data_IF_827240725146
#
_entry.id   IF_827240725146
#
_cell.length_a   1.000
_cell.length_b   1.000
_cell.length_c   1.000
_cell.angle_alpha   90.00
_cell.angle_beta   90.00
_cell.angle_gamma   90.00
#
_symmetry.space_group_name_H-M   'P 1'
#
loop_
_entity.id
_entity.type
_entity.pdbx_description
1 polymer ?
#
# COMPACT_ATOMS: atom_id res chain seq x y z
N UNK A 1 -16.99 -10.96 4.35
CA UNK A 1 -16.70 -10.11 4.03
C UNK A 1 -15.14 -10.33 3.82
N UNK A 2 -14.55 -11.06 2.33
CA UNK A 2 -13.24 -11.13 2.51
C UNK A 2 -12.66 -9.72 2.24
N UNK A 3 -11.55 -9.91 3.10
CA UNK A 3 -10.46 -8.49 3.18
C UNK A 3 -9.41 -8.90 2.38
N UNK A 4 -9.48 -8.32 1.42
CA UNK A 4 -8.36 -7.99 0.01
C UNK A 4 -7.29 -6.90 0.34
N UNK A 5 -6.03 -7.38 0.00
CA UNK A 5 -5.02 -6.53 0.47
C UNK A 5 -3.79 -7.22 -0.25
N UNK A 6 -2.66 -5.80 -0.48
CA UNK A 6 -1.35 -6.35 -1.17
C UNK A 6 -0.71 -6.26 -0.39
N UNK A 7 0.73 -7.17 -0.16
CA UNK A 7 1.96 -6.75 0.54
C UNK A 7 2.66 -5.90 -0.10
N UNK A 8 3.25 -4.86 1.24
CA UNK A 8 3.89 -3.66 0.59
C UNK A 8 4.92 -3.49 1.88
N UNK A 9 6.19 -2.96 1.10
CA UNK A 9 7.52 -2.53 2.23
C UNK A 9 6.64 -1.89 3.23
N UNK A 10 7.12 -1.77 4.76
CA UNK A 10 6.63 -1.34 5.94
C UNK A 10 7.25 0.15 5.75
N UNK A 11 8.18 0.38 5.10
CA UNK A 11 8.34 1.80 5.00
C UNK A 11 7.57 2.51 3.97
N UNK A 12 7.42 1.77 3.15
CA UNK A 12 6.13 2.45 2.33
C UNK A 12 5.15 2.79 2.66
N UNK A 13 4.53 1.72 3.38
CA UNK A 13 3.41 1.93 4.10
C UNK A 13 3.22 3.20 5.04
N UNK A 14 4.75 3.34 5.97
CA UNK A 14 5.14 4.41 6.52
C UNK A 14 4.97 5.79 6.12
N UNK A 15 5.20 5.71 4.73
CA UNK A 15 6.02 7.32 4.08
C UNK A 15 4.08 7.38 3.74
N UNK A 16 3.10 6.68 3.17
CA UNK A 16 1.75 6.73 3.07
C UNK A 16 1.03 7.24 4.18
N UNK A 17 1.17 6.10 4.90
CA UNK A 17 0.45 6.87 6.22
C UNK A 17 0.74 8.32 7.13
N UNK A 18 1.98 8.69 6.73
CA UNK A 18 2.71 10.13 7.27
C UNK A 18 2.29 11.22 5.97
N UNK A 19 1.25 10.71 4.92
CA UNK A 19 1.47 12.09 4.17
C UNK A 19 2.53 12.53 3.43
N UNK A 20 3.86 11.78 3.39
CA UNK A 20 5.07 12.05 2.39
C UNK A 20 5.30 11.50 1.60
N UNK A 21 4.84 10.50 1.00
CA UNK A 21 3.92 9.87 -0.28
C UNK A 21 2.81 10.39 -0.47
N UNK A 22 2.40 10.05 -1.80
CA UNK A 22 1.82 9.61 -2.57
C UNK A 22 1.71 8.55 -3.74
N UNK A 23 0.44 7.99 -4.20
CA UNK A 23 0.67 7.05 -5.13
C UNK A 23 0.23 7.62 -6.07
N UNK A 24 -0.01 6.98 -7.20
CA UNK A 24 -0.50 7.52 -8.14
C UNK A 24 -0.94 6.00 -9.24
N UNK A 25 -1.97 5.60 -9.24
CA UNK A 25 -2.36 4.56 -9.75
C UNK A 25 -2.55 4.45 -11.47
N UNK A 26 -2.02 3.95 -12.30
CA UNK A 26 -2.03 4.22 -13.81
C UNK A 26 -2.38 3.05 -14.49
N UNK A 27 -3.78 3.00 -15.34
CA UNK A 27 -4.18 2.00 -15.48
C UNK A 27 -3.25 1.85 -16.96
N UNK A 28 -2.34 0.78 -17.63
CA UNK A 28 -1.67 0.72 -19.15
C UNK A 28 -3.14 -0.65 -19.60
N UNK A 29 -2.97 -0.12 -20.81
CA UNK A 29 -3.15 -1.24 -21.97
C UNK A 29 -4.40 -0.84 -22.57
N UNK A 30 -4.94 -1.42 -24.07
CA UNK A 30 -6.22 -0.69 -24.80
C UNK A 30 -7.18 -1.67 -25.24
N UNK A 31 -7.20 -3.05 -24.57
CA UNK A 31 -7.90 -3.47 -24.89
C UNK A 31 -8.29 -4.22 -23.78
N UNK A 32 -10.12 -3.48 -22.85
CA UNK A 32 -10.71 -3.88 -21.84
C UNK A 32 -11.82 -4.68 -23.10
N UNK A 33 -11.80 -5.96 -22.34
CA UNK A 33 -13.12 -6.95 -23.16
C UNK A 33 -14.41 -6.18 -22.79
N UNK A 34 -15.34 -7.02 -23.54
CA UNK A 34 -16.95 -6.13 -23.62
C UNK A 34 -17.52 -5.37 -22.43
N UNK A 35 -16.89 -5.75 -21.59
CA UNK A 35 -17.13 -5.64 -20.07
C UNK A 35 -15.83 -4.18 -19.42
N UNK A 36 -15.09 -3.68 -20.38
CA UNK A 36 -14.65 -2.72 -20.02
C UNK A 36 -13.85 -3.01 -18.93
N UNK A 37 -13.02 -2.23 -18.00
CA UNK A 37 -12.00 -1.62 -16.67
C UNK A 37 -12.95 -1.63 -15.98
N UNK A 38 -13.46 -2.16 -14.87
CA UNK A 38 -13.51 -1.96 -13.37
C UNK A 38 -12.55 -2.10 -12.45
N UNK A 39 -12.75 -1.28 -11.30
CA UNK A 39 -11.65 -1.80 -9.86
C UNK A 39 -12.78 -3.01 -9.56
N UNK A 40 -12.56 -4.25 -9.29
CA UNK A 40 -12.80 -5.47 -8.92
C UNK A 40 -13.60 -5.09 -6.93
N UNK A 41 -12.48 -4.25 -6.29
CA UNK A 41 -12.86 -4.49 -5.04
C UNK A 41 -12.65 -2.97 -4.92
N UNK A 42 -13.94 -2.10 -4.24
CA UNK A 42 -13.84 -0.83 -3.64
C UNK A 42 -12.67 -0.37 -2.98
N UNK A 43 -12.19 -1.08 -1.98
CA UNK A 43 -10.98 -0.77 -1.09
C UNK A 43 -10.36 -1.96 -0.88
N UNK A 44 -9.12 -1.77 -0.60
CA UNK A 44 -8.04 -2.50 -0.32
C UNK A 44 -6.93 -2.11 0.78
N UNK A 45 -6.42 -3.40 1.52
CA UNK A 45 -5.08 -2.55 2.44
C UNK A 45 -4.04 -3.27 2.14
N UNK A 46 -3.23 -2.39 2.99
CA UNK A 46 -1.54 -2.32 2.09
C UNK A 46 -1.03 -3.12 3.76
N UNK A 47 -0.24 -4.37 3.47
CA UNK A 47 0.09 -5.01 4.71
C UNK A 47 1.60 -4.68 4.77
N UNK A 48 1.78 -4.57 5.73
CA UNK A 48 3.37 -3.94 5.64
C UNK A 48 4.35 -5.00 6.03
N UNK A 49 4.92 -5.25 5.20
CA UNK A 49 5.88 -6.38 5.38
C UNK A 49 7.36 -5.99 5.31
N UNK A 50 8.47 -6.57 5.83
CA UNK A 50 9.91 -6.49 6.04
C UNK A 50 10.71 -7.23 4.73
N UNK A 51 9.39 -8.26 4.00
CA UNK A 51 10.24 -9.48 3.20
C UNK A 51 10.61 -8.43 2.10
N UNK A 52 12.17 -8.87 1.26
CA UNK A 52 12.75 -8.44 0.81
C UNK A 52 12.69 -6.87 0.56
N UNK A 53 12.40 -5.95 1.48
CA UNK A 53 12.74 -4.40 1.67
C UNK A 53 13.78 -4.31 2.07
N UNK A 54 14.33 -3.07 0.72
CA UNK A 54 15.82 -2.60 0.73
C UNK A 54 15.34 -1.45 0.89
N UNK A 55 16.15 -0.53 1.60
CA UNK A 55 16.47 0.95 1.64
C UNK A 55 16.87 1.19 0.88
N UNK A 56 17.81 0.69 -0.03
CA UNK A 56 18.79 1.52 -0.95
C UNK A 56 17.89 1.57 -2.42
N UNK A 57 16.86 1.34 -2.25
CA UNK A 57 15.77 1.13 -3.81
C UNK A 57 14.93 2.59 -3.64
N UNK A 58 14.67 2.87 -2.20
CA UNK A 58 14.02 3.85 -1.74
C UNK A 58 14.71 5.56 -1.87
N UNK A 59 13.98 6.54 -1.88
CA UNK A 59 14.85 8.05 -1.78
C UNK A 59 14.18 8.34 -0.21
N UNK A 60 13.70 7.76 0.56
CA UNK A 60 13.53 8.33 2.28
C UNK A 60 15.01 8.44 2.68
N UNK A 61 14.98 9.83 3.83
CA UNK A 61 16.06 9.99 4.61
C UNK A 61 15.53 8.32 5.23
N UNK A 62 17.07 8.31 5.81
CA UNK A 62 16.85 7.01 6.99
C UNK A 62 16.82 7.27 8.20
N UNK A 63 15.04 7.64 8.31
CA UNK A 63 15.13 7.63 9.60
C UNK A 63 14.83 5.92 10.12
N UNK A 64 15.01 5.97 11.39
CA UNK A 64 14.68 4.28 11.96
C UNK A 64 13.53 3.78 11.24
N UNK A 65 13.52 2.75 10.82
CA UNK A 65 12.39 2.02 10.22
C UNK A 65 10.77 2.13 11.37
N UNK A 66 10.13 2.20 10.86
CA UNK A 66 8.71 2.14 11.89
C UNK A 66 9.32 0.55 12.99
N UNK A 67 9.62 0.71 14.02
CA UNK A 67 9.42 -0.79 14.29
C UNK A 67 8.09 -1.53 14.09
N UNK A 68 8.50 -2.43 13.44
CA UNK A 68 7.56 -3.65 13.19
C UNK A 68 6.70 -3.85 14.33
N UNK A 69 4.91 -3.23 14.03
CA UNK A 69 4.31 -3.63 15.29
C UNK A 69 4.54 -5.69 15.56
N UNK A 70 5.06 -5.81 16.43
CA UNK A 70 4.35 -7.24 16.72
C UNK A 70 3.17 -7.41 17.44
N UNK A 71 2.18 -7.77 16.63
CA UNK A 71 0.83 -7.95 17.08
C UNK A 71 -0.31 -7.49 16.33
N UNK A 72 -1.39 -7.24 16.45
CA UNK A 72 -2.64 -6.60 15.84
C UNK A 72 -2.46 -5.13 15.73
N UNK A 73 -2.74 -4.77 14.41
CA UNK A 73 -2.60 -3.50 13.95
C UNK A 73 -4.49 -2.72 14.09
N UNK A 74 -4.87 -2.32 14.36
CA UNK A 74 -6.04 -1.20 14.40
C UNK A 74 -6.39 -0.96 13.13
N UNK A 75 -6.86 -0.83 12.18
CA UNK A 75 -6.88 -0.30 11.14
C UNK A 75 -8.11 0.88 11.08
N UNK A 76 -7.97 2.51 11.08
CA UNK A 76 -9.17 3.24 11.34
C UNK A 76 -9.28 3.47 9.60
N UNK A 77 -10.88 3.62 9.11
CA UNK A 77 -11.10 4.33 8.18
C UNK A 77 -11.71 4.96 8.21
N UNK A 78 -11.41 6.49 7.62
CA UNK A 78 -12.29 7.60 7.95
C UNK A 78 -12.83 7.72 6.26
N UNK A 79 -14.10 7.94 6.03
CA UNK A 79 -15.29 8.69 5.01
C UNK A 79 -15.79 9.50 5.30
N UNK A 80 -15.03 10.60 4.43
CA UNK A 80 -15.78 11.96 4.12
C UNK A 80 -17.21 12.38 3.82
#
# INVERSE_FOLDING_TARGET
MESVGFKEWAIVCAALGGGQQSIILRKGGIAEGRDGFRFQHREFFLFPTAFHEQWEKTRLPQAALPSMIDGEVEINFWVK
#
